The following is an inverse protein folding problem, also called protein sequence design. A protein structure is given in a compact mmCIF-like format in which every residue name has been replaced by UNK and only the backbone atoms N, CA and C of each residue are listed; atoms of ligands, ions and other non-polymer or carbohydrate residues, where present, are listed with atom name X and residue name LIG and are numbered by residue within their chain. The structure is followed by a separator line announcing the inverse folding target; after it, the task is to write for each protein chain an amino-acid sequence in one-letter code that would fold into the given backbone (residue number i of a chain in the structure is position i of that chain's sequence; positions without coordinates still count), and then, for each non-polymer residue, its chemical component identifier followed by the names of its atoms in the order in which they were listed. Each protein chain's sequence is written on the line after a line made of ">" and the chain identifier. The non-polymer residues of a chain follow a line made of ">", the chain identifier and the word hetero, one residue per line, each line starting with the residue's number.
data_IF_538913466298
#
_entry.id   IF_538913466298
#
_cell.length_a   1.000
_cell.length_b   1.000
_cell.length_c   1.000
_cell.angle_alpha   90.00
_cell.angle_beta   90.00
_cell.angle_gamma   90.00
#
_symmetry.space_group_name_H-M   'P 1'
#
loop_
_entity.id
_entity.type
_entity.pdbx_description
1 polymer ?
#
# COMPACT_ATOMS: atom_id res chain seq x y z
N UNK A 1 15.21 -8.59 -4.40
CA UNK A 1 16.07 -7.67 -3.48
C UNK A 1 15.36 -6.09 -3.04
N UNK A 2 15.31 -5.77 -1.52
CA UNK A 2 14.68 -4.56 -1.94
C UNK A 2 15.75 -3.81 -1.67
N UNK A 3 15.22 -2.47 -2.12
CA UNK A 3 16.04 -1.28 -1.62
C UNK A 3 15.25 -0.29 -1.26
N UNK A 4 15.85 0.65 -0.40
CA UNK A 4 14.77 2.21 -0.02
C UNK A 4 15.77 3.18 -0.45
N UNK A 5 14.52 4.71 -1.09
CA UNK A 5 14.82 5.06 -1.88
C UNK A 5 14.92 6.60 -1.47
N UNK A 6 13.75 6.25 -0.59
CA UNK A 6 13.44 7.90 0.21
C UNK A 6 13.38 7.58 2.17
N UNK A 7 14.70 7.09 2.31
CA UNK A 7 14.57 7.29 3.77
C UNK A 7 14.78 8.27 4.33
N UNK A 8 14.75 9.46 4.00
CA UNK A 8 14.89 10.71 4.70
C UNK A 8 13.82 11.61 5.62
N UNK A 9 12.17 11.01 4.79
CA UNK A 9 11.33 11.49 4.98
C UNK A 9 11.13 10.92 5.52
N UNK A 10 9.69 11.08 6.04
CA UNK A 10 8.29 10.10 6.92
C UNK A 10 7.39 9.13 5.64
N UNK A 11 8.00 9.81 4.65
CA UNK A 11 7.09 8.67 4.14
C UNK A 11 7.97 7.67 2.97
N UNK A 12 8.21 6.65 2.84
CA UNK A 12 9.20 5.81 2.67
C UNK A 12 8.62 5.39 1.27
N UNK A 13 9.67 5.09 0.36
CA UNK A 13 9.34 4.48 -1.16
C UNK A 13 10.28 3.45 -1.07
N UNK A 14 9.89 2.15 -1.46
CA UNK A 14 10.65 0.75 -1.44
C UNK A 14 10.80 0.74 -2.98
N UNK A 15 11.98 0.11 -3.17
CA UNK A 15 11.98 0.04 -4.87
C UNK A 15 12.98 -1.39 -4.81
N UNK A 16 11.76 -3.18 -5.30
CA UNK A 16 11.88 -3.83 -5.35
C UNK A 16 13.19 -4.39 -7.00
N UNK A 17 14.21 -4.72 -6.81
CA UNK A 17 15.29 -4.86 -8.25
C UNK A 17 15.69 -6.22 -8.37
N UNK A 18 15.51 -6.50 -9.61
CA UNK A 18 16.04 -7.91 -10.42
C UNK A 18 17.60 -8.46 -10.21
N UNK A 19 17.88 -9.22 -11.26
CA UNK A 19 19.16 -9.82 -11.21
C UNK A 19 20.18 -8.84 -11.77
N UNK A 20 19.50 -8.14 -12.54
CA UNK A 20 20.15 -6.82 -13.62
C UNK A 20 20.04 -5.83 -13.03
N UNK A 21 19.74 -5.32 -11.63
CA UNK A 21 19.05 -4.01 -11.38
C UNK A 21 18.37 -3.38 -12.03
N UNK A 22 17.55 -3.95 -12.41
CA UNK A 22 16.45 -3.52 -12.70
C UNK A 22 15.34 -3.41 -12.54
N UNK A 23 15.11 -2.03 -11.90
CA UNK A 23 13.35 -1.50 -11.16
C UNK A 23 12.25 -2.73 -11.43
N UNK A 24 11.98 -3.48 -11.14
CA UNK A 24 10.82 -4.46 -11.24
C UNK A 24 9.47 -4.44 -10.27
N UNK A 25 9.81 -3.44 -9.00
CA UNK A 25 8.23 -3.12 -8.45
C UNK A 25 8.80 -1.77 -7.51
N UNK A 26 7.89 -1.45 -6.90
CA UNK A 26 7.90 -0.50 -6.09
C UNK A 26 7.05 -0.52 -5.43
N UNK A 27 6.96 0.22 -3.72
CA UNK A 27 5.55 0.82 -2.82
C UNK A 27 6.30 1.63 -2.33
N UNK A 28 4.69 2.38 -1.31
CA UNK A 28 5.63 3.77 -1.37
C UNK A 28 3.87 4.48 -0.33
N UNK A 29 4.50 4.58 0.56
CA UNK A 29 3.39 6.08 1.33
C UNK A 29 3.05 7.26 1.30
N UNK A 30 2.23 7.29 1.39
CA UNK A 30 2.33 9.13 0.79
C UNK A 30 1.08 9.58 2.37
N UNK A 31 1.14 10.83 2.26
CA UNK A 31 0.02 11.67 3.28
C UNK A 31 -1.20 11.39 2.77
N UNK A 32 -2.24 11.23 4.06
CA UNK A 32 -3.46 10.50 3.94
C UNK A 32 -4.26 12.11 4.28
N UNK A 33 -4.09 13.11 5.15
CA UNK A 33 -4.71 14.15 5.33
C UNK A 33 -3.72 15.28 5.87
N UNK A 34 -3.98 16.26 5.91
CA UNK A 34 -3.46 17.75 6.32
C UNK A 34 -3.89 17.79 7.67
N UNK A 35 -4.70 17.63 8.94
CA UNK A 35 -5.09 17.48 9.57
C UNK A 35 -4.25 16.87 10.67
N UNK A 36 -3.64 17.63 11.64
CA UNK A 36 -2.59 16.61 12.72
C UNK A 36 -3.18 15.70 13.46
N UNK A 37 -4.92 15.69 13.41
CA UNK A 37 -5.19 14.20 13.84
C UNK A 37 -5.16 13.44 13.22
N UNK A 38 -4.78 12.95 11.86
CA UNK A 38 -4.64 12.11 11.26
C UNK A 38 -3.11 11.65 10.52
N UNK A 39 -2.31 12.47 11.84
CA UNK A 39 -1.00 12.54 11.41
C UNK A 39 0.02 10.58 10.69
N UNK A 40 -1.07 9.53 12.03
CA UNK A 40 -0.45 8.60 11.93
C UNK A 40 -1.04 7.57 10.98
N UNK A 41 -1.79 7.95 10.18
CA UNK A 41 -2.17 7.25 8.72
C UNK A 41 -1.30 7.68 7.36
N UNK A 42 -1.21 6.78 6.71
CA UNK A 42 -0.85 6.50 5.67
C UNK A 42 -1.27 6.22 4.46
N UNK A 43 -1.46 6.44 3.60
CA UNK A 43 -2.00 5.21 2.13
C UNK A 43 -0.89 5.40 1.37
N UNK A 44 -1.17 4.05 0.81
CA UNK A 44 -0.03 2.85 0.38
C UNK A 44 -0.48 2.89 -0.80
N UNK A 45 0.71 2.52 -1.63
CA UNK A 45 0.52 2.56 -3.67
C UNK A 45 1.54 1.19 -3.96
N UNK A 46 0.99 0.40 -4.30
CA UNK A 46 1.88 -0.67 -4.87
C UNK A 46 2.33 -0.80 -6.27
N UNK A 47 3.46 -1.18 -7.21
CA UNK A 47 3.54 -1.74 -8.40
C UNK A 47 4.47 -3.18 -8.63
N UNK A 48 4.35 -3.67 -9.61
CA UNK A 48 4.92 -4.80 -9.39
C UNK A 48 4.76 -5.06 -11.61
N UNK A 49 5.96 -5.31 -11.71
CA UNK A 49 6.14 -5.12 -13.29
C UNK A 49 5.23 -6.63 -13.82
N UNK A 50 4.80 -6.87 -14.75
CA UNK A 50 3.78 -7.92 -15.23
C UNK A 50 4.50 -8.91 -14.96
N UNK A 51 5.53 -8.88 -15.65
CA UNK A 51 6.63 -10.02 -15.88
C UNK A 51 7.04 -10.60 -14.42
N UNK A 52 6.98 -9.81 -13.17
CA UNK A 52 7.66 -10.67 -12.05
C UNK A 52 6.62 -11.18 -11.12
N UNK A 53 4.81 -10.99 -11.82
CA UNK A 53 3.86 -11.39 -11.01
C UNK A 53 3.42 -12.96 -10.73
N UNK A 54 2.81 -13.27 -9.88
CA UNK A 54 2.75 -14.48 -9.34
C UNK A 54 3.68 -15.32 -8.79
N UNK A 55 4.81 -14.52 -8.27
CA UNK A 55 5.93 -15.30 -7.65
C UNK A 55 6.05 -14.96 -6.15
N UNK A 56 5.21 -14.29 -5.93
CA UNK A 56 5.20 -13.90 -3.73
C UNK A 56 5.66 -12.65 -3.95
N UNK A 57 6.10 -11.86 -5.12
CA UNK A 57 7.37 -10.74 -4.78
C UNK A 57 6.69 -9.49 -4.54
N UNK A 58 4.83 -9.25 -4.52
CA UNK A 58 3.49 -8.39 -4.31
C UNK A 58 3.76 -8.55 -2.64
N UNK A 59 3.74 -10.04 -2.60
CA UNK A 59 3.78 -9.95 -0.76
C UNK A 59 4.80 -9.21 0.21
N UNK A 60 5.69 -9.78 -0.36
CA UNK A 60 7.14 -9.48 0.21
C UNK A 60 7.73 -7.81 0.02
N UNK A 61 6.74 -6.85 -0.90
CA UNK A 61 6.84 -5.72 -1.25
C UNK A 61 6.33 -5.02 -0.23
N UNK A 62 5.17 -5.22 -0.41
CA UNK A 62 3.71 -4.58 1.14
C UNK A 62 4.49 -5.21 2.44
N UNK A 63 4.52 -6.14 2.28
CA UNK A 63 4.82 -6.48 3.80
C UNK A 63 6.42 -5.91 4.46
N UNK A 64 7.09 -5.68 3.57
CA UNK A 64 8.29 -4.68 3.93
C UNK A 64 7.99 -3.27 4.47
N UNK A 65 7.54 -2.65 3.00
CA UNK A 65 6.54 -1.63 3.24
C UNK A 65 5.73 -1.16 4.75
N UNK A 66 5.30 -2.44 5.04
CA UNK A 66 4.34 -2.17 6.37
C UNK A 66 5.26 -2.07 7.66
N UNK A 67 5.96 -3.22 7.49
CA UNK A 67 7.34 -3.05 8.56
C UNK A 67 8.00 -1.63 8.79
N UNK A 68 8.13 -1.19 7.75
CA UNK A 68 8.93 0.51 7.20
C UNK A 68 7.85 1.56 8.09
N UNK A 69 6.41 1.18 7.89
CA UNK A 69 5.68 2.25 8.50
C UNK A 69 5.50 1.76 9.76
N UNK A 70 5.33 0.82 10.21
CA UNK A 70 5.12 0.86 11.50
C UNK A 70 6.00 0.85 12.01
N UNK A 71 7.24 0.80 12.00
CA UNK A 71 8.93 1.26 12.33
C UNK A 71 9.28 2.32 12.54
N UNK A 72 8.33 3.52 11.69
CA UNK A 72 8.39 5.16 11.38
C UNK A 72 7.33 5.46 12.40
N UNK A 73 6.33 4.81 12.82
CA UNK A 73 5.46 5.29 13.98
C UNK A 73 4.27 5.40 13.62
N UNK A 74 3.94 4.93 12.36
CA UNK A 74 2.37 4.86 11.56
C UNK A 74 1.39 4.45 12.72
N UNK A 75 0.18 4.69 13.24
CA UNK A 75 -0.64 3.24 13.34
C UNK A 75 -1.85 2.71 12.62
N UNK A 76 -1.95 3.38 10.82
CA UNK A 76 -2.68 2.62 10.27
C UNK A 76 -2.24 2.83 8.94
N UNK A 77 -2.21 1.84 7.69
CA UNK A 77 -2.16 2.22 6.24
C UNK A 77 -3.28 1.58 5.74
N UNK A 78 -3.44 2.86 4.77
CA UNK A 78 -4.90 2.13 4.27
C UNK A 78 -4.90 2.52 2.63
N UNK A 79 -5.67 2.00 1.91
CA UNK A 79 -5.86 2.50 0.44
C UNK A 79 -7.04 2.14 -0.03
N UNK A 80 -7.37 2.80 -1.56
CA UNK A 80 -8.89 2.21 -1.91
C UNK A 80 -7.83 1.54 -3.42
N UNK A 81 -8.44 0.03 -3.75
CA UNK A 81 -8.74 -0.42 -4.98
C UNK A 81 -9.95 -0.63 -5.87
N UNK A 82 -9.57 -0.80 -6.90
CA UNK A 82 -10.86 -0.78 -7.80
C UNK A 82 -11.91 -2.35 -7.43
N UNK A 83 -12.85 -2.68 -7.20
CA UNK A 83 -13.40 -3.85 -6.82
C UNK A 83 -13.30 -4.98 -7.59
N UNK A 84 -13.11 -4.58 -8.85
CA UNK A 84 -12.81 -5.86 -9.94
C UNK A 84 -11.20 -6.74 -9.95
N UNK A 85 -10.18 -5.71 -9.03
CA UNK A 85 -8.81 -5.74 -9.03
C UNK A 85 -8.76 -6.98 -7.78
N UNK A 86 -9.09 -8.12 -8.54
CA UNK A 86 -8.81 -8.90 -7.60
C UNK A 86 -7.94 -9.48 -6.55
N UNK A 87 -6.55 -9.33 -7.77
CA UNK A 87 -5.28 -9.99 -7.06
C UNK A 87 -4.56 -8.68 -5.96
N UNK A 88 -4.98 -7.70 -6.13
CA UNK A 88 -4.98 -6.51 -5.40
C UNK A 88 -5.50 -6.86 -4.13
N UNK A 89 -6.50 -7.30 -4.17
CA UNK A 89 -7.72 -7.31 -2.65
C UNK A 89 -6.98 -8.35 -1.98
N UNK A 90 -6.93 -9.73 -2.68
CA UNK A 90 -5.86 -10.91 -2.56
C UNK A 90 -5.26 -10.50 -1.55
N UNK A 91 -3.71 -9.73 -2.11
CA UNK A 91 -2.87 -8.89 -1.30
C UNK A 91 -3.01 -8.74 -0.69
N UNK A 92 -3.86 -7.43 -0.56
CA UNK A 92 -4.00 -7.13 0.97
C UNK A 92 -4.65 -7.65 2.37
N UNK A 93 -5.79 -8.95 1.85
CA UNK A 93 -5.59 -9.45 2.55
C UNK A 93 -4.57 -10.65 3.23
N UNK A 94 -3.75 -10.97 2.27
CA UNK A 94 -2.50 -11.97 2.91
C UNK A 94 -1.79 -10.86 3.74
N UNK A 95 -1.67 -9.60 3.16
CA UNK A 95 -0.91 -8.56 4.17
C UNK A 95 -1.44 -8.53 5.89
N UNK A 96 -2.92 -8.58 6.01
CA UNK A 96 -3.79 -8.41 7.13
C UNK A 96 -4.50 -7.30 7.27
N UNK A 97 -5.07 -6.79 5.72
CA UNK A 97 -5.86 -6.00 5.36
C UNK A 97 -6.93 -6.41 6.01
N UNK A 98 -7.58 -5.14 6.29
CA UNK A 98 -9.49 -5.90 6.40
C UNK A 98 -10.23 -4.75 5.37
N UNK A 99 -11.33 -5.02 4.37
CA UNK A 99 -12.01 -3.99 4.05
C UNK A 99 -13.05 -3.71 4.54
N UNK A 100 -12.47 -2.34 4.42
CA UNK A 100 -13.58 -1.45 5.07
C UNK A 100 -15.22 -1.36 4.76
N UNK A 101 -15.56 -0.98 3.77
CA UNK A 101 -16.55 -0.87 3.18
C UNK A 101 -16.29 -0.50 1.75
N UNK A 102 -17.11 0.22 0.97
CA UNK A 102 -16.80 -0.10 -0.93
C UNK A 102 -18.09 1.25 -1.07
N UNK A 103 -17.00 2.41 -1.61
CA UNK A 103 -17.45 3.40 -2.25
C UNK A 103 -17.97 3.13 -3.66
N UNK A 104 -19.58 3.60 -4.42
CA UNK A 104 -20.28 2.96 -5.10
C UNK A 104 -20.04 4.42 -5.96
N UNK A 105 -19.69 4.01 -7.29
CA UNK A 105 -19.51 4.58 -8.66
C UNK A 105 -18.74 6.10 -8.02
N UNK A 106 -17.61 5.33 -6.85
CA UNK A 106 -16.76 6.39 -7.02
C UNK A 106 -15.46 6.89 -8.19
N UNK A 107 -15.33 6.50 -8.86
CA UNK A 107 -14.39 6.94 -9.87
C UNK A 107 -14.84 6.69 -11.43
N UNK A 108 -15.15 7.54 -12.38
CA UNK A 108 -15.51 7.68 -13.75
C UNK A 108 -14.11 7.31 -14.62
N UNK A 109 -13.75 5.96 -15.44
CA UNK A 109 -12.78 5.81 -16.11
C UNK A 109 -13.73 5.36 -17.52
N UNK A 110 -12.88 6.32 -18.63
CA UNK A 110 -13.77 5.64 -19.42
C UNK A 110 -15.20 5.64 -20.19
N UNK A 111 -16.00 6.31 -19.30
CA UNK A 111 -17.20 6.48 -19.51
C UNK A 111 -17.80 5.56 -18.61
N UNK A 112 -17.32 4.50 -17.61
CA UNK A 112 -18.01 3.76 -16.52
C UNK A 112 -17.46 3.90 -15.54
N UNK A 113 -18.72 4.08 -14.80
CA UNK A 113 -18.33 3.91 -13.22
C UNK A 113 -18.19 3.05 -12.48
N UNK A 114 -16.60 3.30 -11.63
CA UNK A 114 -16.33 2.15 -10.97
C UNK A 114 -16.23 2.43 -9.54
N UNK A 115 -16.65 1.04 -8.82
CA UNK A 115 -16.86 1.30 -7.49
C UNK A 115 -14.85 0.79 -6.95
N UNK A 116 -14.93 1.16 -5.59
CA UNK A 116 -13.44 1.14 -4.76
C UNK A 116 -13.97 0.99 -3.60
N UNK A 117 -13.34 -0.61 -3.46
CA UNK A 117 -12.84 -1.33 -2.03
C UNK A 117 -11.77 -0.50 -1.37
N UNK A 118 -12.11 0.03 0.26
CA UNK A 118 -11.85 0.57 0.61
C UNK A 118 -10.63 -0.37 2.46
N UNK A 119 -9.62 -0.35 2.17
CA UNK A 119 -8.89 -1.20 2.84
C UNK A 119 -7.73 -0.92 3.69
N UNK A 120 -7.85 -1.38 5.05
CA UNK A 120 -6.92 -0.66 6.06
C UNK A 120 -6.26 -2.07 6.82
N UNK A 121 -5.03 -1.31 7.22
CA UNK A 121 -4.35 -2.33 8.35
C UNK A 121 -3.68 -1.58 9.33
N UNK A 122 -4.33 -1.59 10.96
CA UNK A 122 -3.94 -1.38 12.18
C UNK A 122 -2.61 -1.61 12.42
N UNK A 123 -1.77 -0.38 13.12
CA UNK A 123 -0.32 -1.21 14.09
C UNK A 123 -0.69 -0.55 15.63
N UNK A 124 -1.47 -1.83 16.31
CA UNK A 124 -2.04 -1.43 17.82
C UNK A 124 -0.71 -0.90 18.61
N UNK A 125 0.56 -1.35 18.38
CA UNK A 125 1.33 -0.78 19.00
C UNK A 125 2.09 0.61 19.00
N UNK A 126 1.54 1.28 17.59
CA UNK A 126 1.52 2.63 17.63
C UNK A 126 0.48 3.38 18.07
N UNK A 127 -0.52 2.85 18.86
CA UNK A 127 -1.67 3.88 18.50
C UNK A 127 -1.92 4.42 19.80
N UNK A 128 -1.68 6.10 19.92
CA UNK A 128 -1.99 6.59 21.20
C UNK A 128 -3.00 6.40 21.94
N UNK A 129 -2.06 5.94 23.62
CA UNK A 129 -2.99 5.81 24.77
C UNK A 129 -4.28 6.58 25.06
#
# INVERSE_FOLDING_TARGET
>A
MLDGINSMERYPVLVMVDETNRVVGWAGLSSYRARACYDGIADFSIYLDRRVRGQGLGKQLLQSLLAEAEARGFWKVLSRIFTFNHASLALCEACGFRQVGVYEKHSCLEGRWLDCAIVERLFPNNQPA
#
